data_IF_840974104321
#
_entry.id   IF_840974104321
#
_cell.length_a   1.000
_cell.length_b   1.000
_cell.length_c   1.000
_cell.angle_alpha   90.00
_cell.angle_beta   90.00
_cell.angle_gamma   90.00
#
_symmetry.space_group_name_H-M   'P 1'
#
loop_
_entity.id
_entity.type
_entity.pdbx_description
1 polymer ?
#
# COMPACT_ATOMS: atom_id res chain seq x y z
N UNK A 1 22.45 -27.76 -5.80
CA UNK A 1 23.38 -26.33 -5.32
C UNK A 1 23.41 -26.47 -3.76
N UNK A 2 24.67 -26.61 -2.99
CA UNK A 2 24.32 -26.32 -1.97
C UNK A 2 24.22 -24.76 -1.71
N UNK A 3 23.60 -24.36 0.00
CA UNK A 3 22.92 -22.61 0.32
C UNK A 3 22.51 -22.17 -1.07
N UNK A 4 21.53 -22.70 -1.67
CA UNK A 4 20.60 -21.55 -2.38
C UNK A 4 19.03 -22.04 -1.77
N UNK A 5 18.17 -21.24 -1.19
CA UNK A 5 17.07 -21.98 -0.71
C UNK A 5 16.00 -20.78 -1.37
N UNK A 6 14.60 -21.39 -2.24
CA UNK A 6 14.29 -20.85 -3.05
C UNK A 6 12.78 -20.57 -1.74
N UNK A 7 12.69 -18.58 -1.94
CA UNK A 7 11.94 -18.09 -0.55
C UNK A 7 10.64 -18.09 -1.62
N UNK A 8 10.06 -18.08 -2.98
CA UNK A 8 9.08 -17.81 -3.87
C UNK A 8 9.04 -17.98 -4.98
N UNK A 9 8.25 -18.77 -5.79
CA UNK A 9 7.92 -18.69 -7.24
C UNK A 9 6.95 -17.82 -8.00
N UNK A 10 7.04 -16.68 -8.67
CA UNK A 10 6.00 -15.88 -8.55
C UNK A 10 4.74 -16.98 -9.92
N UNK A 11 4.29 -16.59 -9.63
CA UNK A 11 2.67 -17.20 -10.10
C UNK A 11 2.41 -16.82 -11.66
N UNK A 12 3.27 -15.23 -11.79
CA UNK A 12 2.79 -14.20 -12.88
C UNK A 12 3.93 -13.86 -13.87
N UNK A 13 5.00 -13.54 -12.76
CA UNK A 13 6.48 -13.29 -13.49
C UNK A 13 7.23 -15.05 -13.46
N UNK A 14 7.77 -15.16 -14.59
CA UNK A 14 8.85 -15.97 -15.01
C UNK A 14 10.40 -15.65 -14.25
N UNK A 15 10.48 -15.42 -12.48
CA UNK A 15 10.85 -14.96 -12.04
C UNK A 15 10.85 -15.90 -10.59
N UNK A 16 11.78 -16.16 -9.64
CA UNK A 16 12.11 -16.71 -8.52
C UNK A 16 12.84 -16.12 -7.60
N UNK A 17 12.41 -16.05 -5.79
CA UNK A 17 13.14 -15.28 -5.64
C UNK A 17 14.06 -16.17 -4.99
N UNK A 18 15.37 -16.18 -3.92
CA UNK A 18 16.04 -17.08 -3.90
C UNK A 18 16.58 -16.49 -2.64
N UNK A 19 17.71 -17.17 -1.75
CA UNK A 19 17.98 -16.95 -0.69
C UNK A 19 19.73 -17.58 -0.51
N UNK A 20 20.78 -16.37 -0.91
CA UNK A 20 21.98 -17.06 -0.87
C UNK A 20 23.14 -16.19 -0.68
N UNK A 21 23.94 -16.80 0.40
CA UNK A 21 25.24 -15.80 0.51
C UNK A 21 26.73 -16.36 -0.32
N UNK A 22 26.36 -17.36 -1.23
CA UNK A 22 27.31 -17.99 -1.76
C UNK A 22 27.81 -17.19 -3.10
N UNK A 23 28.79 -16.99 -3.40
CA UNK A 23 28.71 -16.37 -4.52
C UNK A 23 29.13 -16.91 -5.76
N UNK A 24 29.50 -17.82 -5.65
CA UNK A 24 29.70 -19.27 -6.91
C UNK A 24 28.57 -19.74 -7.09
N UNK A 25 27.59 -19.71 -6.30
CA UNK A 25 26.06 -20.31 -6.62
C UNK A 25 25.57 -19.39 -7.72
N UNK A 26 25.92 -18.13 -7.38
CA UNK A 26 25.01 -16.83 -8.25
C UNK A 26 25.84 -17.11 -9.65
N UNK A 27 26.65 -17.44 -9.52
CA UNK A 27 27.68 -17.13 -10.71
C UNK A 27 27.56 -18.34 -11.48
N UNK A 28 27.18 -19.54 -11.77
CA UNK A 28 26.54 -20.56 -12.01
C UNK A 28 24.72 -20.37 -12.13
N UNK A 29 24.25 -20.19 -11.43
CA UNK A 29 22.49 -19.82 -11.67
C UNK A 29 22.55 -18.68 -12.95
N UNK A 30 23.36 -17.53 -12.69
CA UNK A 30 23.57 -16.49 -14.12
C UNK A 30 24.08 -16.99 -15.05
N UNK A 31 25.12 -18.05 -15.09
CA UNK A 31 25.51 -19.18 -16.45
C UNK A 31 24.28 -20.00 -17.14
N UNK A 32 22.98 -20.73 -16.23
CA UNK A 32 21.91 -20.87 -17.14
C UNK A 32 21.64 -20.35 -18.14
N UNK A 33 21.09 -21.24 -19.55
CA UNK A 33 20.91 -20.39 -20.46
C UNK A 33 19.47 -19.97 -20.48
N UNK A 34 18.74 -20.23 -19.97
CA UNK A 34 17.46 -19.64 -19.03
C UNK A 34 17.15 -18.90 -18.13
N UNK A 35 18.43 -18.35 -17.56
CA UNK A 35 18.26 -17.29 -16.77
C UNK A 35 18.38 -15.93 -17.24
N UNK A 36 17.76 -15.19 -17.54
CA UNK A 36 17.92 -13.80 -18.20
C UNK A 36 18.90 -12.84 -16.98
N UNK A 37 18.54 -12.89 -15.95
CA UNK A 37 19.31 -11.96 -14.89
C UNK A 37 19.02 -12.09 -13.21
N UNK A 38 19.63 -11.88 -12.87
CA UNK A 38 19.62 -12.13 -11.21
C UNK A 38 20.07 -10.31 -10.62
N UNK A 39 19.01 -9.93 -10.19
CA UNK A 39 18.97 -8.90 -9.05
C UNK A 39 19.15 -8.77 -7.66
N UNK A 40 19.81 -8.12 -6.47
CA UNK A 40 19.62 -8.24 -5.53
C UNK A 40 18.54 -7.93 -4.83
N UNK A 41 17.85 -8.68 -3.82
CA UNK A 41 16.95 -8.01 -3.34
C UNK A 41 16.10 -7.79 -2.01
N UNK A 42 17.48 -6.54 -1.15
CA UNK A 42 17.34 -6.11 0.05
C UNK A 42 17.63 -4.78 -0.05
N UNK A 43 17.04 -4.02 1.15
CA UNK A 43 17.92 -2.88 1.88
C UNK A 43 18.86 -2.27 0.77
N UNK A 44 19.19 -1.07 -0.08
CA UNK A 44 20.26 -0.57 -0.39
C UNK A 44 20.92 0.47 0.98
N UNK A 45 22.01 -0.56 1.81
CA UNK A 45 22.31 0.63 2.62
C UNK A 45 23.03 1.56 1.42
N UNK A 46 21.75 2.60 1.36
CA UNK A 46 22.78 3.77 0.62
C UNK A 46 24.08 4.50 1.34
N UNK A 47 24.82 4.20 1.10
CA UNK A 47 25.90 4.80 1.48
C UNK A 47 26.25 6.17 1.16
N UNK A 48 25.03 7.35 0.74
CA UNK A 48 24.86 8.01 0.66
C UNK A 48 23.87 8.82 1.69
N UNK A 49 24.73 10.08 2.31
CA UNK A 49 24.56 10.61 3.52
C UNK A 49 22.75 10.52 3.61
N UNK A 50 22.19 9.66 3.84
CA UNK A 50 20.90 10.00 4.51
C UNK A 50 20.20 10.61 5.75
N UNK A 51 20.38 11.91 5.04
CA UNK A 51 19.79 12.51 6.14
C UNK A 51 18.45 11.84 6.05
N UNK A 52 18.38 11.42 7.64
CA UNK A 52 17.40 10.89 8.25
C UNK A 52 16.31 12.38 8.62
N UNK A 53 15.78 12.69 7.62
CA UNK A 53 14.68 13.98 7.74
C UNK A 53 13.69 13.50 7.32
N UNK A 54 12.80 12.30 7.40
CA UNK A 54 11.37 11.89 6.87
C UNK A 54 10.49 11.60 8.32
N UNK A 55 11.23 12.09 9.58
CA UNK A 55 10.61 12.23 10.47
C UNK A 55 9.93 13.50 10.76
N UNK A 56 9.10 13.71 9.30
CA UNK A 56 7.79 14.84 9.90
C UNK A 56 7.67 14.93 10.82
N UNK A 57 7.94 15.90 11.72
CA UNK A 57 7.76 16.43 12.94
C UNK A 57 6.25 15.86 13.41
N UNK A 58 5.74 14.85 14.35
CA UNK A 58 4.60 14.45 14.47
C UNK A 58 3.65 15.96 15.01
N UNK A 59 3.25 16.51 14.04
CA UNK A 59 2.77 17.92 14.21
C UNK A 59 1.71 18.10 15.55
N UNK A 60 1.83 18.80 16.38
CA UNK A 60 1.02 18.76 17.95
C UNK A 60 -0.37 18.64 16.96
N UNK A 61 -1.00 17.72 17.54
CA UNK A 61 -2.37 17.15 17.05
C UNK A 61 -2.98 18.57 17.00
N UNK A 62 -3.32 18.97 15.85
CA UNK A 62 -3.83 20.54 16.41
C UNK A 62 -5.92 19.66 16.22
N UNK A 63 -6.24 20.52 17.32
CA UNK A 63 -7.58 20.18 17.58
C UNK A 63 -8.20 20.30 16.14
N UNK A 64 -8.60 18.93 15.82
CA UNK A 64 -9.46 19.07 14.66
C UNK A 64 -10.69 19.74 14.50
N UNK A 65 -10.35 21.57 14.20
CA UNK A 65 -11.21 22.50 13.96
C UNK A 65 -12.90 21.77 13.97
N UNK A 66 -13.79 22.38 15.22
CA UNK A 66 -15.07 22.02 14.95
C UNK A 66 -15.28 22.13 13.66
N UNK A 67 -16.47 20.98 13.03
CA UNK A 67 -16.60 20.85 11.47
C UNK A 67 -17.55 22.13 11.30
N UNK A 68 -16.92 22.59 10.38
CA UNK A 68 -17.35 23.81 9.69
C UNK A 68 -18.96 23.49 9.31
N UNK A 69 -19.53 24.64 9.81
CA UNK A 69 -21.42 24.31 9.51
C UNK A 69 -21.37 24.06 8.32
N UNK A 70 -21.93 22.63 7.22
CA UNK A 70 -22.08 22.30 6.42
C UNK A 70 -23.50 23.15 5.63
N UNK A 71 -23.09 23.35 4.66
CA UNK A 71 -23.80 23.52 3.52
C UNK A 71 -24.52 21.94 3.31
N UNK A 72 -24.67 20.73 4.44
CA UNK A 72 -25.07 19.73 3.89
C UNK A 72 -26.17 19.91 3.14
N UNK A 73 -26.46 19.33 1.96
CA UNK A 73 -27.98 18.73 1.01
C UNK A 73 -29.13 18.24 2.08
N UNK A 74 -30.32 18.52 2.24
CA UNK A 74 -31.15 17.73 3.49
C UNK A 74 -31.01 16.63 2.40
N UNK A 75 -30.27 16.34 1.25
CA UNK A 75 -31.00 15.22 0.49
C UNK A 75 -29.89 14.07 0.78
N UNK A 76 -28.68 14.44 1.30
CA UNK A 76 -27.86 13.68 1.34
C UNK A 76 -27.72 12.02 1.89
N UNK A 77 -27.64 11.62 1.77
CA UNK A 77 -27.89 10.22 2.64
C UNK A 77 -26.52 10.17 3.55
N UNK A 78 -25.35 10.47 3.23
CA UNK A 78 -24.25 10.27 4.15
C UNK A 78 -23.99 11.44 4.83
N UNK A 79 -23.11 11.88 6.63
CA UNK A 79 -22.83 12.78 6.74
C UNK A 79 -21.45 12.51 7.00
N UNK A 80 -20.51 12.69 5.94
CA UNK A 80 -19.39 12.69 6.18
C UNK A 80 -18.02 13.72 7.18
N UNK A 81 -18.74 14.03 7.89
CA UNK A 81 -18.20 14.66 8.88
C UNK A 81 -17.14 15.27 8.44
N UNK A 82 -15.82 15.42 8.84
CA UNK A 82 -14.72 16.23 8.59
C UNK A 82 -13.91 15.73 7.40
N UNK A 83 -14.65 14.61 6.61
CA UNK A 83 -14.08 13.98 5.14
C UNK A 83 -14.67 14.76 4.27
N UNK A 84 -15.61 15.49 4.59
CA UNK A 84 -17.04 16.07 3.59
C UNK A 84 -15.76 17.25 2.36
N UNK A 85 -14.98 17.84 2.81
CA UNK A 85 -14.17 18.57 1.70
C UNK A 85 -13.42 17.57 0.47
N UNK A 86 -12.99 16.28 1.44
CA UNK A 86 -12.27 15.19 -0.06
C UNK A 86 -13.42 14.84 -0.89
N UNK A 87 -14.47 14.43 -0.25
CA UNK A 87 -15.89 13.97 -1.07
C UNK A 87 -16.08 14.92 -1.79
N UNK A 88 -16.83 16.57 -1.65
CA UNK A 88 -17.12 16.74 -2.42
C UNK A 88 -16.37 17.86 -3.11
N UNK A 89 -15.24 17.73 -3.18
CA UNK A 89 -14.08 18.14 -4.78
C UNK A 89 -14.10 17.13 -5.22
N UNK A 90 -14.25 15.62 -5.89
CA UNK A 90 -14.61 14.74 -6.10
C UNK A 90 -16.04 14.40 -6.64
N UNK A 91 -17.41 15.19 -6.04
CA UNK A 91 -18.29 15.58 -6.46
C UNK A 91 -19.16 13.79 -5.92
N UNK A 92 -18.31 12.81 -4.76
CA UNK A 92 -18.61 11.55 -4.97
C UNK A 92 -20.14 11.71 -3.73
N UNK A 93 -20.64 12.34 -2.92
CA UNK A 93 -21.54 12.79 -2.68
C UNK A 93 -22.76 12.49 -3.80
N UNK A 94 -22.50 13.16 -4.64
CA UNK A 94 -23.68 12.76 -5.76
C UNK A 94 -23.77 11.39 -6.04
N UNK A 95 -23.06 10.53 -6.61
CA UNK A 95 -23.30 9.13 -6.68
C UNK A 95 -23.46 8.33 -5.63
N UNK A 96 -23.21 8.79 -3.80
CA UNK A 96 -23.62 7.90 -3.16
C UNK A 96 -25.34 8.44 -2.89
N UNK A 97 -26.19 9.58 -3.26
CA UNK A 97 -27.47 9.36 -3.18
C UNK A 97 -27.75 9.08 -4.29
N UNK A 98 -27.21 8.74 -5.30
CA UNK A 98 -28.02 8.06 -6.40
C UNK A 98 -27.89 6.57 -5.75
N UNK A 99 -27.58 6.22 -5.20
CA UNK A 99 -27.01 4.71 -3.83
C UNK A 99 -25.82 4.06 -4.34
N UNK A 100 -24.92 4.86 -5.70
CA UNK A 100 -23.70 3.90 -6.58
C UNK A 100 -22.49 4.36 -4.78
N UNK A 101 -22.07 3.01 -4.31
CA UNK A 101 -21.07 2.89 -3.33
C UNK A 101 -20.47 2.27 -3.26
N UNK A 102 -19.93 1.32 -4.71
CA UNK A 102 -19.32 0.53 -4.59
C UNK A 102 -19.37 -0.89 -4.34
N UNK A 103 -20.85 -1.35 -3.70
CA UNK A 103 -20.80 -2.58 -4.28
C UNK A 103 -20.85 -3.33 -5.38
N UNK A 104 -20.15 -4.60 -4.59
CA UNK A 104 -19.62 -5.26 -6.05
C UNK A 104 -18.12 -5.36 -7.00
N UNK A 105 -17.73 -3.93 -6.42
CA UNK A 105 -16.50 -3.87 -6.72
C UNK A 105 -15.70 -4.46 -5.97
N UNK A 106 -14.45 -5.05 -6.30
CA UNK A 106 -12.91 -5.62 -5.26
C UNK A 106 -12.36 -4.45 -5.64
N UNK A 107 -11.54 -4.22 -4.53
CA UNK A 107 -10.59 -3.04 -4.21
C UNK A 107 -9.54 -3.80 -3.73
N UNK A 108 -8.25 -3.76 -4.22
CA UNK A 108 -6.96 -4.45 -3.67
C UNK A 108 -5.87 -3.03 -3.14
N UNK A 109 -5.78 -3.36 -1.97
CA UNK A 109 -4.85 -2.37 -1.37
C UNK A 109 -3.52 -2.78 -0.83
N UNK A 110 -2.65 -2.53 -1.07
CA UNK A 110 -1.24 -3.31 -1.00
C UNK A 110 -0.85 -2.04 0.18
N UNK A 111 -0.91 -1.71 1.45
CA UNK A 111 -0.40 -1.27 2.65
C UNK A 111 0.60 -2.13 3.89
N UNK A 112 0.24 -1.19 4.54
CA UNK A 112 0.85 -1.83 5.86
C UNK A 112 -0.30 -2.68 6.80
N UNK A 113 -1.15 -2.74 5.97
CA UNK A 113 -3.01 -3.09 6.57
C UNK A 113 -3.49 -2.11 7.27
N UNK A 114 -5.00 -2.75 7.39
CA UNK A 114 -6.11 -1.57 8.13
C UNK A 114 -6.13 -1.81 9.93
N UNK A 115 -6.14 -0.70 10.52
CA UNK A 115 -6.15 -1.02 12.26
C UNK A 115 -7.43 -1.67 11.96
N UNK A 116 -7.46 -3.27 13.29
CA UNK A 116 -8.29 -3.47 13.49
C UNK A 116 -9.27 -4.25 12.81
N UNK A 117 -9.16 -4.60 11.32
CA UNK A 117 -9.60 -4.95 9.96
C UNK A 117 -10.21 -6.49 10.53
N UNK A 118 -9.55 -7.12 11.54
CA UNK A 118 -10.65 -8.19 12.03
C UNK A 118 -11.73 -8.32 13.09
N UNK A 119 -11.79 -6.54 13.79
CA UNK A 119 -13.04 -6.65 14.16
C UNK A 119 -14.07 -4.95 13.79
N UNK A 120 -13.68 -4.79 12.64
CA UNK A 120 -14.45 -3.45 12.72
C UNK A 120 -15.00 -3.86 11.30
N UNK A 121 -16.75 -3.76 11.68
CA UNK A 121 -17.59 -3.97 10.61
C UNK A 121 -17.45 -3.28 9.00
N UNK A 122 -16.73 -2.62 9.19
CA UNK A 122 -16.56 -2.10 7.42
C UNK A 122 -15.65 -3.03 6.86
N UNK A 123 -15.33 -4.07 7.45
CA UNK A 123 -13.99 -5.29 6.99
C UNK A 123 -15.05 -7.01 6.98
N UNK A 124 -16.00 -6.63 7.66
CA UNK A 124 -17.06 -8.25 6.83
C UNK A 124 -17.44 -8.46 6.24
#
# INVERSE_FOLDING_TARGET
MPNVTVLNVSKWLNQVCILTTDAAALDKINGFSFVNAAQPIGLRNSSGNITKDKSVPLLPVRPIPPPAAKPQNPNDVYDYGVAYAQVHMHNTEFLHNLGFKGQGMQLAIMDAGFYHYQSLPTFD
#
